data_IF_565416680599
#
_entry.id   IF_565416680599
#
_cell.length_a   1.000
_cell.length_b   1.000
_cell.length_c   1.000
_cell.angle_alpha   90.00
_cell.angle_beta   90.00
_cell.angle_gamma   90.00
#
_symmetry.space_group_name_H-M   'P 1'
#
loop_
_entity.id
_entity.type
_entity.pdbx_description
1 polymer ?
#
# COMPACT_ATOMS: atom_id res chain seq x y z
N UNK A 1 39.27 63.73 -47.73
CA UNK A 1 39.16 62.58 -47.93
C UNK A 1 39.74 61.98 -46.05
N UNK A 2 38.93 61.18 -45.57
CA UNK A 2 39.28 60.43 -44.67
C UNK A 2 38.22 61.16 -43.30
N UNK A 3 37.15 60.27 -43.34
CA UNK A 3 36.29 60.26 -42.01
C UNK A 3 36.97 59.98 -40.93
N UNK A 4 36.20 59.89 -39.61
CA UNK A 4 36.02 59.32 -38.63
C UNK A 4 34.86 59.53 -37.78
N UNK A 5 34.01 58.46 -38.27
CA UNK A 5 32.70 58.18 -37.65
C UNK A 5 32.75 57.47 -36.51
N UNK A 6 32.36 58.32 -35.24
CA UNK A 6 31.99 56.97 -33.76
C UNK A 6 31.07 56.73 -33.93
N UNK A 7 31.54 54.96 -34.02
CA UNK A 7 30.53 54.18 -34.14
C UNK A 7 30.38 53.33 -32.24
N UNK A 8 29.39 54.00 -31.87
CA UNK A 8 29.07 53.00 -30.72
C UNK A 8 28.30 51.74 -30.48
N UNK A 9 29.77 50.54 -30.82
CA UNK A 9 28.72 49.73 -30.03
C UNK A 9 28.50 49.38 -28.93
N UNK A 10 26.66 49.42 -28.93
CA UNK A 10 25.78 48.99 -28.34
C UNK A 10 26.41 47.04 -28.05
N UNK A 11 27.06 46.53 -27.02
CA UNK A 11 26.77 45.06 -26.48
C UNK A 11 25.30 44.92 -25.83
N UNK A 12 24.38 44.67 -26.78
CA UNK A 12 22.89 43.97 -26.44
C UNK A 12 23.69 42.65 -26.02
N UNK A 13 23.88 41.83 -24.85
CA UNK A 13 23.82 40.79 -24.09
C UNK A 13 22.59 39.97 -24.27
N UNK A 14 22.55 39.33 -25.24
CA UNK A 14 21.76 38.22 -24.93
C UNK A 14 21.49 37.72 -24.29
N UNK A 15 20.79 37.69 -22.89
CA UNK A 15 20.69 36.35 -21.61
C UNK A 15 19.69 35.74 -23.12
N UNK A 16 20.31 34.45 -23.16
CA UNK A 16 19.70 33.31 -23.19
C UNK A 16 19.19 32.28 -22.22
N UNK A 17 17.90 32.80 -21.72
CA UNK A 17 17.37 31.78 -20.48
C UNK A 17 17.18 30.62 -20.68
N UNK A 18 17.79 29.77 -20.29
CA UNK A 18 17.89 28.30 -20.62
C UNK A 18 16.66 27.94 -20.14
N UNK A 19 15.35 27.22 -20.59
CA UNK A 19 14.72 26.72 -20.20
C UNK A 19 14.86 25.89 -18.99
N UNK A 20 15.15 25.62 -17.63
CA UNK A 20 15.59 24.78 -16.77
C UNK A 20 14.11 24.06 -17.02
N UNK A 21 13.92 22.73 -18.06
CA UNK A 21 13.09 21.70 -17.90
C UNK A 21 13.30 21.22 -16.23
N UNK A 22 12.11 21.23 -16.02
CA UNK A 22 11.95 20.36 -14.66
C UNK A 22 11.83 18.79 -14.73
N UNK A 23 12.97 18.33 -13.94
CA UNK A 23 12.92 17.47 -13.90
C UNK A 23 11.48 16.86 -13.39
N UNK A 24 10.47 16.67 -13.89
CA UNK A 24 9.53 15.91 -13.09
C UNK A 24 10.22 14.83 -12.25
N UNK A 25 10.10 14.48 -10.92
CA UNK A 25 10.88 13.59 -10.36
C UNK A 25 10.29 12.68 -10.64
N UNK A 26 10.58 11.55 -10.88
CA UNK A 26 10.04 10.39 -11.12
C UNK A 26 9.74 9.19 -9.98
N UNK A 27 8.80 9.78 -10.01
CA UNK A 27 7.69 8.99 -8.39
C UNK A 27 7.99 7.79 -8.67
N UNK A 28 8.52 6.91 -7.49
CA UNK A 28 9.09 5.39 -7.53
C UNK A 28 7.65 4.72 -7.80
N UNK A 29 7.42 4.14 -8.78
CA UNK A 29 6.08 3.48 -9.21
C UNK A 29 5.79 2.33 -7.70
N UNK A 30 4.92 2.81 -6.96
CA UNK A 30 4.95 1.95 -5.55
C UNK A 30 3.73 0.97 -5.62
N UNK A 31 4.02 -0.38 -5.49
CA UNK A 31 2.77 -1.35 -5.36
C UNK A 31 2.44 -1.82 -3.89
N UNK A 32 1.30 -1.71 -3.70
CA UNK A 32 0.97 -2.47 -2.23
C UNK A 32 0.68 -4.22 -2.83
N UNK A 33 0.81 -5.03 -1.70
CA UNK A 33 0.75 -6.22 -2.25
C UNK A 33 1.07 -7.13 -0.58
N UNK A 34 0.10 -8.65 -0.40
CA UNK A 34 0.69 -9.38 0.56
C UNK A 34 1.56 -9.92 0.28
N UNK A 35 2.32 -10.08 1.27
CA UNK A 35 3.61 -11.10 0.82
C UNK A 35 3.80 -12.22 2.14
N UNK A 36 3.62 -13.50 1.87
CA UNK A 36 3.49 -14.56 2.68
C UNK A 36 5.29 -14.94 3.08
N UNK A 37 5.66 -15.11 4.45
CA UNK A 37 7.02 -15.82 4.76
C UNK A 37 6.70 -16.89 5.43
N UNK A 38 7.37 -17.90 4.97
CA UNK A 38 7.70 -19.36 5.69
C UNK A 38 8.23 -19.51 6.69
N UNK A 39 8.36 -20.37 7.57
CA UNK A 39 8.68 -20.26 9.32
C UNK A 39 10.54 -20.50 9.04
N UNK A 40 10.96 -21.24 8.06
CA UNK A 40 12.27 -21.41 7.70
C UNK A 40 12.96 -21.03 7.00
N UNK A 41 14.00 -19.94 7.08
CA UNK A 41 14.90 -19.46 5.97
C UNK A 41 15.61 -20.90 5.62
N UNK A 42 15.75 -20.79 4.24
CA UNK A 42 16.87 -21.89 3.27
C UNK A 42 17.67 -21.37 2.55
N UNK A 43 18.72 -22.26 2.26
CA UNK A 43 19.70 -21.99 1.62
C UNK A 43 19.63 -21.16 0.19
N UNK A 44 20.19 -19.46 -0.13
CA UNK A 44 20.17 -19.25 -0.90
C UNK A 44 21.24 -19.89 -2.09
N UNK A 45 20.35 -20.01 -3.35
CA UNK A 45 21.54 -20.35 -4.51
C UNK A 45 22.21 -18.97 -5.08
N UNK A 46 23.84 -19.56 -5.41
CA UNK A 46 24.58 -17.82 -5.33
C UNK A 46 26.57 -18.17 -4.99
N UNK A 47 26.60 -17.80 -5.08
CA UNK A 47 28.55 -18.22 -4.78
C UNK A 47 28.75 -17.69 -3.51
N UNK A 48 27.90 -17.24 -3.18
CA UNK A 48 28.19 -16.37 -1.11
C UNK A 48 26.67 -17.58 -0.50
N UNK A 49 27.63 -17.58 0.42
CA UNK A 49 26.88 -18.97 1.37
C UNK A 49 26.19 -17.77 2.18
N UNK A 50 24.85 -17.66 2.02
CA UNK A 50 23.51 -16.91 3.12
C UNK A 50 22.40 -17.98 2.59
N UNK A 51 21.60 -17.54 4.11
CA UNK A 51 20.19 -17.74 4.23
C UNK A 51 19.40 -16.90 3.46
N UNK A 52 18.18 -17.48 2.58
CA UNK A 52 17.09 -17.00 1.71
C UNK A 52 15.92 -16.87 3.03
N UNK A 53 15.32 -16.12 2.50
CA UNK A 53 13.33 -15.96 2.80
C UNK A 53 13.03 -16.79 1.62
N UNK A 54 12.03 -17.43 2.39
CA UNK A 54 11.17 -18.10 1.65
C UNK A 54 9.69 -17.59 1.34
N UNK A 55 9.51 -17.08 0.06
CA UNK A 55 8.02 -15.89 0.28
C UNK A 55 7.46 -16.54 -0.73
N UNK A 56 6.00 -16.14 -0.94
CA UNK A 56 4.90 -16.46 -2.01
C UNK A 56 3.93 -15.32 -2.16
N UNK A 57 3.09 -15.17 -3.15
CA UNK A 57 2.41 -14.22 -3.24
C UNK A 57 0.66 -14.57 -2.95
N UNK A 58 0.72 -15.73 -3.46
CA UNK A 58 -0.87 -16.12 -2.84
C UNK A 58 -0.56 -17.27 -1.56
N UNK A 59 -2.01 -17.75 -1.04
CA UNK A 59 -1.68 -18.87 -0.18
C UNK A 59 -1.45 -20.31 -0.73
N UNK A 60 -1.87 -20.29 -2.23
CA UNK A 60 -1.40 -21.50 -2.62
C UNK A 60 -0.35 -21.15 -3.64
N UNK A 61 0.15 -20.07 -4.07
CA UNK A 61 1.41 -19.97 -4.86
C UNK A 61 2.33 -20.45 -4.43
N UNK A 62 3.51 -20.90 -5.17
CA UNK A 62 4.62 -21.79 -5.21
C UNK A 62 5.52 -20.83 -4.35
N UNK A 63 6.67 -21.49 -3.22
CA UNK A 63 7.35 -20.82 -2.49
C UNK A 63 8.64 -20.48 -3.76
N UNK A 64 9.52 -19.23 -3.43
CA UNK A 64 10.40 -18.65 -3.74
C UNK A 64 11.38 -18.14 -2.69
N UNK A 65 12.87 -18.46 -3.32
CA UNK A 65 13.79 -18.06 -2.41
C UNK A 65 13.81 -16.76 -2.68
N UNK A 66 13.74 -15.36 -1.19
CA UNK A 66 14.47 -14.36 -1.59
C UNK A 66 15.63 -14.03 -0.46
N UNK A 67 16.30 -13.43 -1.77
CA UNK A 67 18.20 -13.58 -1.08
C UNK A 67 17.76 -12.03 -0.38
N UNK A 68 17.09 -11.24 -0.84
CA UNK A 68 17.20 -9.84 0.32
C UNK A 68 15.75 -9.60 1.64
N UNK A 69 16.26 -9.30 2.42
CA UNK A 69 15.61 -9.03 3.53
C UNK A 69 14.54 -8.11 3.27
N UNK A 70 13.27 -8.28 3.52
CA UNK A 70 12.50 -7.15 3.53
C UNK A 70 12.87 -6.11 4.85
N UNK A 71 12.58 -4.76 3.97
CA UNK A 71 13.13 -3.87 4.97
C UNK A 71 11.85 -3.05 6.35
N UNK A 72 12.67 -3.35 7.31
CA UNK A 72 11.65 -2.89 8.26
C UNK A 72 11.11 -3.95 8.78
N UNK A 73 11.49 -5.38 8.55
CA UNK A 73 10.92 -6.89 8.69
C UNK A 73 12.48 -7.31 9.51
N UNK A 74 12.28 -8.27 10.72
CA UNK A 74 13.21 -9.27 11.40
C UNK A 74 12.29 -10.02 11.67
N UNK A 75 12.26 -11.30 11.04
CA UNK A 75 11.94 -12.60 10.78
C UNK A 75 12.48 -13.32 11.81
N UNK A 76 11.49 -13.83 12.61
CA UNK A 76 11.63 -14.82 13.82
C UNK A 76 11.29 -16.42 13.03
N UNK A 77 12.80 -17.15 13.08
CA UNK A 77 12.35 -18.36 13.23
C UNK A 77 11.20 -19.48 13.23
N UNK A 78 10.25 -19.76 13.28
CA UNK A 78 9.60 -20.84 13.51
C UNK A 78 7.89 -19.89 13.16
N UNK A 79 7.95 -19.22 12.49
CA UNK A 79 6.82 -18.06 12.48
C UNK A 79 6.21 -17.92 11.38
N UNK A 80 5.27 -18.74 10.70
CA UNK A 80 4.57 -18.37 9.32
C UNK A 80 4.47 -16.21 9.49
N UNK A 81 4.17 -16.01 8.35
CA UNK A 81 3.83 -14.75 8.37
C UNK A 81 2.62 -14.38 7.27
N UNK A 82 2.12 -13.38 7.13
CA UNK A 82 1.35 -11.97 6.28
C UNK A 82 1.59 -11.29 6.13
N UNK A 83 2.64 -10.35 5.49
CA UNK A 83 2.99 -8.72 5.75
C UNK A 83 2.29 -8.55 4.82
N UNK A 84 1.96 -6.93 5.06
CA UNK A 84 1.44 -6.29 4.15
C UNK A 84 2.49 -4.98 3.70
N UNK A 85 3.17 -5.12 2.46
CA UNK A 85 4.65 -4.58 2.13
C UNK A 85 4.49 -3.27 0.82
N UNK A 86 5.17 -2.51 0.35
CA UNK A 86 5.35 -1.92 -0.61
C UNK A 86 6.32 -2.57 -1.05
N UNK A 87 6.39 -2.69 -2.04
CA UNK A 87 6.99 -2.56 -3.34
C UNK A 87 7.80 -1.29 -4.41
N UNK A 88 8.87 -1.38 -4.39
CA UNK A 88 9.33 0.07 -4.51
C UNK A 88 10.50 -0.12 -5.59
N UNK A 89 10.51 0.46 -6.43
CA UNK A 89 11.42 0.49 -7.66
C UNK A 89 12.82 1.33 -7.09
N UNK A 90 14.04 0.78 -7.20
CA UNK A 90 15.29 1.44 -6.87
C UNK A 90 15.61 2.70 -7.95
N UNK A 91 15.82 3.11 -7.63
CA UNK A 91 16.31 4.56 -8.60
C UNK A 91 17.62 4.95 -7.57
N UNK A 92 19.09 5.06 -8.12
CA UNK A 92 18.87 4.36 -9.36
C UNK A 92 18.98 2.94 -9.16
N UNK A 93 18.60 2.22 -10.88
CA UNK A 93 18.32 0.70 -10.63
C UNK A 93 19.78 -0.03 -10.61
N UNK A 94 20.61 -0.82 -10.15
CA UNK A 94 21.31 -1.62 -9.96
C UNK A 94 21.88 -3.19 -10.46
N UNK A 95 22.80 -2.89 -11.35
CA UNK A 95 22.75 -4.18 -12.33
C UNK A 95 22.76 -5.52 -11.92
N UNK A 96 23.29 -5.37 -10.36
CA UNK A 96 23.80 -6.85 -10.02
C UNK A 96 22.90 -7.25 -8.63
N UNK A 97 21.58 -6.75 -8.91
CA UNK A 97 20.44 -6.64 -8.12
C UNK A 97 19.00 -6.76 -8.36
N UNK A 98 18.10 -6.66 -7.28
CA UNK A 98 16.19 -6.61 -8.21
C UNK A 98 16.19 -5.35 -8.68
N UNK A 99 15.53 -4.98 -9.48
CA UNK A 99 15.23 -3.82 -9.85
C UNK A 99 14.46 -2.92 -8.39
N UNK A 100 13.69 -3.67 -7.72
CA UNK A 100 13.06 -3.15 -6.72
C UNK A 100 13.36 -3.64 -5.27
N UNK A 101 12.45 -3.48 -3.76
CA UNK A 101 12.94 -3.95 -3.14
C UNK A 101 11.51 -3.60 -2.38
N UNK A 102 11.55 -4.47 -1.16
CA UNK A 102 10.21 -5.00 -0.48
C UNK A 102 10.40 -4.10 1.31
N UNK A 103 9.21 -3.28 1.49
CA UNK A 103 9.09 -2.37 2.77
C UNK A 103 8.06 -2.96 3.31
N UNK A 104 8.32 -3.21 4.22
CA UNK A 104 7.24 -3.70 5.55
C UNK A 104 6.49 -2.34 6.06
N UNK A 105 5.34 -2.84 5.15
CA UNK A 105 3.87 -1.53 5.69
C UNK A 105 3.53 -1.83 6.99
N UNK A 106 2.73 -3.47 7.60
CA UNK A 106 2.45 -3.60 8.81
C UNK A 106 2.39 -5.38 8.64
N UNK A 107 2.35 -5.81 9.73
CA UNK A 107 2.21 -7.46 10.12
C UNK A 107 0.65 -7.79 9.87
N UNK A 108 -0.01 -8.47 8.87
CA UNK A 108 -1.13 -8.85 8.72
C UNK A 108 -1.23 -9.57 9.98
N UNK A 109 -0.15 -10.77 9.86
CA UNK A 109 -0.37 -12.06 10.82
C UNK A 109 0.57 -12.50 10.92
N UNK A 110 0.80 -13.03 12.31
CA UNK A 110 2.36 -14.17 12.21
C UNK A 110 1.53 -15.15 13.70
N UNK A 111 1.94 -16.02 13.16
CA UNK A 111 2.03 -17.82 14.06
C UNK A 111 2.63 -18.61 14.24
N UNK A 112 2.97 -19.14 14.77
CA UNK A 112 3.99 -20.42 15.25
C UNK A 112 3.61 -21.37 14.31
N UNK A 113 4.31 -22.20 13.22
CA UNK A 113 4.93 -23.22 12.58
C UNK A 113 4.05 -24.14 13.40
N UNK A 114 2.91 -24.75 13.29
CA UNK A 114 2.67 -25.92 13.72
C UNK A 114 2.61 -27.10 12.87
N UNK A 115 3.07 -28.58 12.91
CA UNK A 115 2.85 -29.58 12.07
C UNK A 115 1.69 -29.40 10.82
N UNK A 116 0.69 -29.15 11.67
CA UNK A 116 -0.67 -28.75 10.56
C UNK A 116 -0.33 -27.93 9.44
N UNK A 117 -0.30 -27.43 8.34
CA UNK A 117 -0.13 -26.81 7.26
C UNK A 117 -1.45 -25.91 7.00
N UNK A 118 -2.49 -25.75 7.76
CA UNK A 118 -3.79 -25.10 7.82
C UNK A 118 -3.52 -23.94 8.04
N UNK A 119 -2.12 -22.87 8.49
CA UNK A 119 -2.53 -21.89 8.48
C UNK A 119 -2.85 -20.67 7.89
N UNK A 120 -2.48 -20.45 6.28
CA UNK A 120 -3.16 -19.50 5.60
C UNK A 120 -4.87 -19.53 5.50
N UNK A 121 -5.36 -20.66 5.63
CA UNK A 121 -6.75 -21.16 5.88
C UNK A 121 -7.66 -20.13 6.43
N UNK A 122 -6.65 -19.29 7.84
CA UNK A 122 -7.64 -18.88 8.61
C UNK A 122 -7.52 -17.34 8.23
N UNK A 123 -6.49 -16.68 7.53
CA UNK A 123 -6.38 -15.20 7.06
C UNK A 123 -6.09 -15.24 5.88
N UNK A 124 -6.62 -16.52 4.67
CA UNK A 124 -6.71 -15.85 2.98
C UNK A 124 -7.87 -15.34 3.40
N UNK A 125 -7.26 -13.72 2.81
CA UNK A 125 -8.25 -12.58 1.83
C UNK A 125 -8.51 -13.91 0.37
N UNK A 126 -9.79 -13.38 -0.69
CA UNK A 126 -10.00 -14.31 -1.53
C UNK A 126 -8.81 -13.77 -2.69
N UNK A 127 -8.03 -12.62 -2.67
CA UNK A 127 -6.44 -12.46 -3.31
C UNK A 127 -6.85 -10.76 -3.61
N UNK A 128 -7.85 -10.71 -3.35
CA UNK A 128 -8.41 -8.74 -3.97
C UNK A 128 -8.60 -8.12 -2.22
N UNK A 129 -7.87 -7.46 -2.07
CA UNK A 129 -7.64 -6.66 -0.95
C UNK A 129 -7.26 -4.90 -1.66
N UNK A 130 -8.16 -4.27 -0.73
CA UNK A 130 -7.77 -2.66 -1.19
C UNK A 130 -7.21 -2.22 0.19
N UNK A 131 -6.04 -1.47 0.25
CA UNK A 131 -5.93 -0.36 1.13
C UNK A 131 -6.77 1.06 1.03
N UNK A 132 -7.36 1.13 2.74
CA UNK A 132 -7.97 2.13 2.73
C UNK A 132 -8.08 3.10 3.29
N UNK A 133 -8.58 4.16 3.68
CA UNK A 133 -7.96 5.46 4.65
C UNK A 133 -9.65 5.61 4.87
N UNK A 134 -9.71 6.09 6.27
CA UNK A 134 -10.70 6.26 6.99
C UNK A 134 -10.50 7.71 7.25
N UNK A 135 -11.17 9.10 6.94
CA UNK A 135 -11.19 10.45 7.87
C UNK A 135 -11.11 10.09 9.35
N UNK A 136 -10.90 11.39 10.24
CA UNK A 136 -11.65 11.51 11.29
C UNK A 136 -12.62 12.74 11.16
N UNK A 137 -12.69 13.59 9.69
CA UNK A 137 -13.94 14.06 9.85
C UNK A 137 -14.75 12.76 9.57
N UNK A 138 -16.32 13.26 9.47
CA UNK A 138 -17.44 12.46 8.95
C UNK A 138 -18.40 13.04 8.47
N UNK A 139 -19.50 13.04 7.64
CA UNK A 139 -20.77 13.70 7.46
C UNK A 139 -22.03 13.25 7.73
N UNK A 140 -22.87 13.75 7.18
CA UNK A 140 -25.24 13.04 7.37
C UNK A 140 -24.56 12.44 6.79
N UNK A 141 -24.89 10.81 6.68
CA UNK A 141 -25.30 9.62 5.75
C UNK A 141 -26.95 10.18 5.20
N UNK A 142 -27.08 10.37 3.43
CA UNK A 142 -28.18 10.70 2.73
C UNK A 142 -28.67 9.45 2.75
N UNK A 143 -28.60 8.23 3.41
CA UNK A 143 -28.97 6.71 2.96
C UNK A 143 -30.17 6.53 3.71
N UNK A 144 -30.86 6.91 4.63
CA UNK A 144 -31.94 7.39 5.19
C UNK A 144 -31.86 6.05 6.62
N UNK A 145 -30.55 5.75 7.11
CA UNK A 145 -30.52 4.67 8.06
C UNK A 145 -30.43 5.64 9.63
N UNK A 146 -31.30 4.69 10.71
CA UNK A 146 -31.73 5.20 11.66
C UNK A 146 -30.83 3.84 12.52
N UNK A 147 -29.79 4.13 13.36
CA UNK A 147 -29.77 5.30 14.24
C UNK A 147 -28.91 6.09 13.33
N UNK A 148 -28.96 7.67 13.48
CA UNK A 148 -28.00 8.90 12.86
C UNK A 148 -26.37 8.07 13.19
N UNK A 149 -25.79 7.29 12.51
CA UNK A 149 -24.20 7.32 12.57
C UNK A 149 -23.84 8.53 11.18
N UNK A 150 -22.80 9.05 11.28
CA UNK A 150 -22.36 9.59 10.03
C UNK A 150 -21.89 8.79 9.16
N UNK A 151 -22.01 9.36 7.96
CA UNK A 151 -20.80 8.51 6.95
C UNK A 151 -19.43 8.82 7.10
N UNK A 152 -18.63 7.61 7.44
CA UNK A 152 -17.09 8.12 7.28
C UNK A 152 -16.99 8.10 5.41
N UNK A 153 -15.88 9.18 5.75
CA UNK A 153 -15.14 9.13 4.56
C UNK A 153 -13.84 8.45 4.12
N UNK A 154 -14.45 7.26 3.49
CA UNK A 154 -13.53 6.35 2.69
C UNK A 154 -12.75 7.10 1.17
N UNK A 155 -11.19 6.90 1.32
CA UNK A 155 -10.67 6.55 0.14
C UNK A 155 -9.85 5.41 -0.14
N UNK A 156 -9.34 5.45 -1.62
CA UNK A 156 -8.96 4.23 -1.92
C UNK A 156 -7.60 4.70 -3.04
N UNK A 157 -7.01 4.90 -2.71
CA UNK A 157 -5.68 5.12 -3.53
C UNK A 157 -5.88 6.96 -3.62
N UNK A 158 -5.48 7.80 -4.69
CA UNK A 158 -5.72 9.03 -5.10
C UNK A 158 -7.20 9.41 -5.27
N UNK A 159 -7.67 8.78 -5.06
CA UNK A 159 -9.82 8.62 -5.63
C UNK A 159 -10.31 9.70 -4.57
N UNK A 160 -11.40 10.22 -4.96
CA UNK A 160 -12.01 11.23 -4.08
C UNK A 160 -12.68 10.41 -2.69
N UNK A 161 -12.77 11.35 -1.67
CA UNK A 161 -13.67 10.36 -0.66
C UNK A 161 -14.87 10.50 -0.87
N UNK A 162 -15.18 8.89 -0.65
CA UNK A 162 -17.02 8.67 -0.42
C UNK A 162 -17.14 8.31 0.71
N UNK A 163 -18.32 8.83 0.89
CA UNK A 163 -18.87 8.78 2.01
C UNK A 163 -19.73 7.08 2.43
N UNK A 164 -19.35 6.64 3.03
CA UNK A 164 -20.16 5.20 3.48
C UNK A 164 -20.58 5.23 5.08
N UNK A 165 -21.81 4.51 4.87
CA UNK A 165 -22.17 3.84 6.11
C UNK A 165 -21.15 3.18 6.89
N UNK A 166 -21.09 3.50 8.39
CA UNK A 166 -19.99 2.01 9.09
C UNK A 166 -20.19 0.86 9.28
N UNK A 167 -21.68 0.69 8.93
CA UNK A 167 -22.47 -0.82 8.78
C UNK A 167 -21.72 -1.44 7.86
N UNK A 168 -21.25 -1.08 6.02
CA UNK A 168 -20.69 -1.40 5.11
C UNK A 168 -19.28 -2.15 5.51
N UNK A 169 -18.85 -1.77 6.83
CA UNK A 169 -17.22 -2.39 7.03
C UNK A 169 -18.11 -3.47 8.21
N UNK A 170 -17.53 -4.55 7.74
CA UNK A 170 -17.98 -5.47 9.00
C UNK A 170 -16.88 -5.75 9.41
N UNK A 171 -17.07 -6.24 11.17
CA UNK A 171 -16.34 -6.30 11.78
C UNK A 171 -15.44 -4.85 12.24
N UNK A 172 -15.93 -3.88 11.75
CA UNK A 172 -15.43 -2.71 12.32
C UNK A 172 -15.96 -1.52 13.18
N UNK A 173 -15.44 -1.44 14.14
CA UNK A 173 -16.09 -0.60 15.25
C UNK A 173 -15.26 0.92 15.16
N UNK A 174 -16.07 1.62 14.42
CA UNK A 174 -15.63 3.23 14.47
C UNK A 174 -15.23 4.05 15.70
N UNK A 175 -14.05 4.31 15.92
CA UNK A 175 -14.20 5.72 17.01
C UNK A 175 -14.57 7.17 16.19
N UNK A 176 -15.21 7.82 17.58
CA UNK A 176 -15.60 8.99 16.54
C UNK A 176 -14.33 9.64 16.88
N UNK A 177 -13.92 10.42 15.68
CA UNK A 177 -12.54 11.63 15.29
C UNK A 177 -11.21 10.81 15.34
N UNK A 178 -11.25 9.26 14.94
CA UNK A 178 -10.42 9.17 14.46
C UNK A 178 -10.41 8.32 13.35
N UNK A 179 -8.91 8.45 12.51
CA UNK A 179 -8.52 8.31 11.41
C UNK A 179 -8.24 7.14 11.21
N UNK A 180 -8.30 6.09 10.05
CA UNK A 180 -8.09 5.11 9.84
C UNK A 180 -7.04 4.65 8.91
N UNK A 181 -5.97 3.96 8.65
CA UNK A 181 -5.36 3.02 7.32
C UNK A 181 -6.24 1.36 7.85
N UNK A 182 -7.11 1.09 7.13
CA UNK A 182 -7.42 -0.37 6.97
C UNK A 182 -7.18 -1.04 5.57
N UNK A 183 -6.72 -2.31 6.05
CA UNK A 183 -6.95 -3.53 4.73
C UNK A 183 -7.86 -3.79 5.02
N UNK A 184 -9.37 -3.75 4.18
CA UNK A 184 -10.12 -4.53 3.48
C UNK A 184 -10.64 -5.24 2.58
N UNK A 185 -11.10 -6.36 2.16
CA UNK A 185 -11.55 -7.02 0.84
C UNK A 185 -13.20 -6.94 0.58
N UNK A 186 -13.23 -6.39 -0.65
CA UNK A 186 -14.98 -6.37 -1.16
C UNK A 186 -15.38 -7.23 -1.27
N UNK A 187 -17.04 -7.55 -0.85
CA UNK A 187 -17.64 -8.56 -1.49
C UNK A 187 -19.07 -8.26 -1.85
N UNK A 188 -19.07 -8.53 -2.86
CA UNK A 188 -20.27 -8.18 -3.81
C UNK A 188 -21.31 -9.23 -3.05
N UNK A 189 -22.65 -8.64 -2.58
CA UNK A 189 -23.55 -9.51 -1.87
C UNK A 189 -24.91 -9.72 -3.48
N UNK A 190 -24.84 -10.77 -3.19
CA UNK A 190 -26.31 -11.50 -4.32
C UNK A 190 -27.51 -10.83 -3.93
N UNK A 191 -27.80 -9.70 -4.55
CA UNK A 191 -28.86 -8.83 -4.53
C UNK A 191 -30.30 -9.77 -4.71
N UNK A 192 -30.64 -10.69 -3.66
CA UNK A 192 -31.52 -11.15 -4.09
C UNK A 192 -33.19 -10.18 -4.16
N UNK A 193 -32.95 -9.24 -4.98
CA UNK A 193 -33.99 -8.27 -5.62
C UNK A 193 -35.12 -7.49 -4.56
N UNK A 194 -33.75 -7.29 -3.29
CA UNK A 194 -34.20 -6.21 -2.39
C UNK A 194 -33.67 -4.73 -2.93
N UNK A 195 -34.21 -3.58 -3.91
CA UNK A 195 -34.01 -2.57 -3.84
C UNK A 195 -32.89 -1.69 -3.09
N UNK A 196 -33.06 -1.80 -1.98
CA UNK A 196 -32.38 -0.85 -1.25
C UNK A 196 -31.20 -1.60 -0.24
N UNK A 197 -30.68 -3.14 -1.06
CA UNK A 197 -29.58 -3.95 -0.08
C UNK A 197 -28.57 -3.30 -0.93
N UNK A 198 -26.81 -2.74 -0.59
CA UNK A 198 -25.82 -2.36 -1.05
C UNK A 198 -25.57 -3.67 -1.76
N UNK A 199 -24.95 -4.02 -3.07
CA UNK A 199 -24.53 -4.19 -3.83
C UNK A 199 -23.20 -5.33 -3.21
N UNK A 200 -22.97 -4.73 -2.23
CA UNK A 200 -21.15 -4.98 -1.87
C UNK A 200 -20.97 -4.54 -0.47
N UNK A 201 -20.44 -5.68 0.09
CA UNK A 201 -19.57 -5.13 1.54
C UNK A 201 -17.94 -4.94 1.71
N UNK A 202 -17.49 -4.43 2.35
CA UNK A 202 -15.94 -4.41 3.13
C UNK A 202 -16.23 -5.09 4.15
N UNK A 203 -14.93 -5.90 4.08
CA UNK A 203 -14.70 -7.00 5.21
C UNK A 203 -13.63 -6.53 5.77
N UNK A 204 -13.55 -5.81 7.09
CA UNK A 204 -12.30 -5.41 7.52
C UNK A 204 -11.66 -7.18 7.50
N UNK A 205 -9.83 -6.63 7.48
CA UNK A 205 -8.84 -7.79 7.75
C UNK A 205 -8.09 -7.57 8.75
N UNK A 206 -7.55 -6.03 9.01
CA UNK A 206 -6.80 -5.29 9.40
C UNK A 206 -6.67 -3.70 10.09
N UNK A 207 -6.32 -3.15 11.09
CA UNK A 207 -6.31 -2.03 11.09
C UNK A 207 -4.93 -1.94 11.39
N UNK A 208 -3.91 -1.26 10.16
CA UNK A 208 -3.04 -0.41 9.68
C UNK A 208 -2.16 0.28 10.88
N UNK A 209 -3.27 1.26 11.01
CA UNK A 209 -3.07 2.69 11.79
C UNK A 209 -4.37 3.13 12.24
N UNK A 210 -4.49 3.48 13.90
CA UNK A 210 -5.52 4.42 14.21
C UNK A 210 -4.82 5.82 14.79
N UNK A 211 -5.30 6.86 14.51
CA UNK A 211 -4.87 8.09 14.63
C UNK A 211 -5.99 9.16 15.30
N UNK A 212 -6.06 9.29 16.55
CA UNK A 212 -7.28 10.10 17.22
C UNK A 212 -7.23 11.56 16.70
N UNK A 213 -7.76 12.07 16.56
CA UNK A 213 -8.04 13.49 15.84
C UNK A 213 -7.74 14.58 17.38
N UNK A 214 -6.96 14.81 18.19
CA UNK A 214 -6.55 15.49 19.08
C UNK A 214 -6.97 15.44 20.58
N UNK A 215 -6.36 14.77 21.52
CA UNK A 215 -6.33 15.02 23.08
C UNK A 215 -4.96 16.42 22.74
#
# INVERSE_FOLDING_TARGET
>A
MKSVLRIVLGLAALVFVLPVAAQDGDVPNKETLILYVAPDMVDCTGVIPQTCLQIRFSPEGEWQRHPENIRNFEHVPGFNYALLVEKIQRNPIAADRASFFYQLISVLEAAPATEDSSYYDLFTPSGEFSLVHIAAETQVCQDGFTPELDCLLLTIGDAEPVPINPARITNFAYVPGSAYTLVVERENLTAGNVADVPSFIYQLIHIVSETTAGV
#
